data_IF_096796584413
#
_entry.id   IF_096796584413
#
_cell.length_a   1.000
_cell.length_b   1.000
_cell.length_c   1.000
_cell.angle_alpha   90.00
_cell.angle_beta   90.00
_cell.angle_gamma   90.00
#
_symmetry.space_group_name_H-M   'P 1'
#
loop_
_entity.id
_entity.type
_entity.pdbx_description
1 polymer ?
#
# COMPACT_ATOMS: atom_id res chain seq x y z
N UNK A 1 -10.79 67.36 -12.05
CA UNK A 1 -11.81 68.18 -12.40
C UNK A 1 -12.39 67.93 -13.99
N UNK A 2 -13.48 68.11 -14.35
CA UNK A 2 -14.50 67.95 -15.43
C UNK A 2 -15.51 67.11 -15.15
N UNK A 3 -16.77 67.99 -14.81
CA UNK A 3 -18.11 68.07 -14.64
C UNK A 3 -18.34 68.17 -15.92
N UNK A 4 -19.34 67.67 -16.53
CA UNK A 4 -20.58 68.03 -17.31
C UNK A 4 -21.59 67.08 -17.64
N UNK A 5 -22.43 66.83 -16.78
CA UNK A 5 -23.93 67.33 -17.35
C UNK A 5 -24.49 67.29 -18.63
N UNK A 6 -25.40 66.83 -18.80
CA UNK A 6 -26.24 66.86 -20.04
C UNK A 6 -27.70 66.17 -19.96
N UNK A 7 -28.62 67.33 -19.70
CA UNK A 7 -29.79 66.61 -18.86
C UNK A 7 -31.40 66.22 -20.38
N UNK A 8 -32.57 66.53 -19.96
CA UNK A 8 -33.70 66.78 -20.78
C UNK A 8 -34.67 65.57 -20.91
N UNK A 9 -35.80 65.35 -20.14
CA UNK A 9 -36.72 66.71 -20.14
C UNK A 9 -37.67 66.53 -21.44
N UNK A 10 -38.96 66.02 -21.31
CA UNK A 10 -39.53 66.13 -22.68
C UNK A 10 -41.13 66.51 -22.19
N UNK A 11 -41.82 67.21 -22.48
CA UNK A 11 -42.65 68.56 -21.97
C UNK A 11 -43.80 68.14 -22.04
N UNK A 12 -44.43 69.26 -20.82
CA UNK A 12 -45.86 69.69 -20.92
C UNK A 12 -46.87 69.39 -22.01
N UNK A 13 -47.95 68.94 -21.13
CA UNK A 13 -49.52 69.91 -21.57
C UNK A 13 -50.22 69.99 -20.25
N UNK A 14 -50.13 71.45 -20.17
CA UNK A 14 -51.18 71.92 -19.16
C UNK A 14 -52.03 73.35 -19.95
N UNK A 15 -53.49 72.98 -20.19
CA UNK A 15 -54.12 74.00 -18.67
C UNK A 15 -54.93 74.03 -18.27
N UNK A 16 -55.54 73.84 -17.26
CA UNK A 16 -56.31 75.26 -16.03
C UNK A 16 -57.81 74.72 -16.21
N UNK A 17 -58.26 74.73 -14.75
CA UNK A 17 -59.87 75.17 -14.21
C UNK A 17 -60.68 74.02 -13.94
N UNK A 18 -60.78 73.88 -12.82
CA UNK A 18 -61.73 74.51 -11.36
C UNK A 18 -61.76 74.46 -10.36
N UNK A 19 -61.33 74.72 -9.08
CA UNK A 19 -61.70 74.60 -7.87
C UNK A 19 -63.18 74.77 -8.13
N UNK A 20 -63.95 73.93 -7.12
CA UNK A 20 -65.09 74.56 -6.08
C UNK A 20 -64.54 73.87 -4.89
N UNK A 21 -64.24 75.00 -3.79
CA UNK A 21 -64.30 74.83 -2.56
C UNK A 21 -65.40 73.53 -1.90
N UNK A 22 -64.83 73.31 -0.53
CA UNK A 22 -65.65 72.87 0.48
C UNK A 22 -66.43 71.82 0.88
N UNK A 23 -66.29 71.01 1.06
CA UNK A 23 -67.15 69.83 1.90
C UNK A 23 -66.33 69.15 3.15
N UNK A 24 -66.53 69.71 3.89
CA UNK A 24 -66.32 69.59 5.24
C UNK A 24 -67.55 68.20 5.55
N UNK A 25 -66.91 67.30 6.07
CA UNK A 25 -67.53 66.33 6.35
C UNK A 25 -66.72 65.33 7.50
N UNK A 26 -67.37 65.11 8.11
CA UNK A 26 -68.10 65.21 9.24
C UNK A 26 -67.00 64.73 10.97
N UNK A 27 -66.63 65.55 11.63
CA UNK A 27 -66.13 64.97 12.91
C UNK A 27 -67.09 63.83 13.86
N UNK A 28 -66.87 63.11 13.34
CA UNK A 28 -67.64 61.49 13.67
C UNK A 28 -66.93 61.42 15.13
N UNK A 29 -68.22 61.54 16.46
CA UNK A 29 -67.51 61.37 17.10
C UNK A 29 -67.73 60.06 17.59
N UNK A 30 -66.86 59.35 17.55
CA UNK A 30 -66.53 57.62 17.47
C UNK A 30 -67.06 57.42 18.47
N UNK A 31 -68.64 56.38 18.78
CA UNK A 31 -68.85 55.83 19.83
C UNK A 31 -67.81 55.01 20.57
N UNK A 32 -67.48 55.34 21.94
CA UNK A 32 -66.65 54.56 22.99
C UNK A 32 -66.61 52.74 22.16
N UNK A 33 -67.86 52.35 21.94
CA UNK A 33 -68.38 51.06 21.24
C UNK A 33 -67.31 50.69 20.14
N UNK A 34 -67.66 51.77 19.63
CA UNK A 34 -66.47 50.99 18.09
C UNK A 34 -64.99 51.28 18.12
N UNK A 35 -64.59 52.23 19.07
CA UNK A 35 -63.36 52.58 19.16
C UNK A 35 -62.86 51.06 20.32
N UNK A 36 -63.58 50.35 20.93
CA UNK A 36 -63.40 49.53 21.58
C UNK A 36 -63.25 48.44 21.10
N UNK A 37 -64.27 48.30 19.85
CA UNK A 37 -64.41 46.94 18.70
C UNK A 37 -63.28 47.09 17.56
N UNK A 38 -62.88 48.14 17.52
CA UNK A 38 -61.68 48.62 16.59
C UNK A 38 -59.76 48.14 17.22
N UNK A 39 -59.98 48.70 18.69
CA UNK A 39 -58.77 48.06 19.28
C UNK A 39 -58.70 46.41 19.56
N UNK A 40 -60.17 46.42 19.55
CA UNK A 40 -60.11 44.04 20.25
C UNK A 40 -59.78 43.60 18.71
N UNK A 41 -60.50 44.65 17.08
CA UNK A 41 -60.18 43.64 15.96
C UNK A 41 -58.55 43.53 16.04
N UNK A 42 -58.06 44.90 16.26
CA UNK A 42 -56.98 45.12 15.94
C UNK A 42 -55.74 44.16 17.12
N UNK A 43 -55.86 44.56 17.85
CA UNK A 43 -55.19 43.13 18.91
C UNK A 43 -55.38 41.60 18.35
N UNK A 44 -56.54 41.19 18.18
CA UNK A 44 -56.73 39.85 17.59
C UNK A 44 -55.71 39.40 15.91
N UNK A 45 -56.08 40.45 15.56
CA UNK A 45 -55.42 40.66 14.06
C UNK A 45 -53.88 40.85 14.58
N UNK A 46 -53.64 41.61 15.43
CA UNK A 46 -51.76 41.28 15.74
C UNK A 46 -51.25 39.94 16.61
N UNK A 47 -51.96 39.83 17.31
CA UNK A 47 -51.93 38.10 18.11
C UNK A 47 -51.77 37.25 17.18
N UNK A 48 -53.00 37.32 16.15
CA UNK A 48 -52.82 36.23 14.87
C UNK A 48 -51.60 36.13 14.07
N UNK A 49 -50.87 37.11 13.56
CA UNK A 49 -49.49 37.57 13.14
C UNK A 49 -48.77 36.98 13.91
N UNK A 50 -48.61 37.32 15.26
CA UNK A 50 -47.30 37.03 15.94
C UNK A 50 -47.57 35.69 16.37
N UNK A 51 -48.83 34.64 16.22
CA UNK A 51 -48.60 33.15 16.43
C UNK A 51 -48.33 32.81 14.78
N UNK A 52 -48.80 33.26 14.22
CA UNK A 52 -48.14 32.86 12.35
C UNK A 52 -46.56 33.02 12.40
N UNK A 53 -46.10 34.05 12.98
CA UNK A 53 -44.44 34.52 12.72
C UNK A 53 -44.46 33.38 13.62
N UNK A 54 -44.51 33.05 14.84
CA UNK A 54 -44.49 32.08 15.78
C UNK A 54 -43.93 30.59 14.68
N UNK A 55 -44.89 30.37 14.26
CA UNK A 55 -45.58 29.16 13.71
C UNK A 55 -44.38 29.00 12.31
N UNK A 56 -44.13 29.92 11.41
CA UNK A 56 -43.26 30.04 10.72
C UNK A 56 -41.78 29.35 11.41
N UNK A 57 -40.85 30.52 12.22
CA UNK A 57 -40.01 30.36 12.91
C UNK A 57 -39.67 29.17 13.32
N UNK A 58 -40.87 28.45 13.77
CA UNK A 58 -40.54 27.29 14.39
C UNK A 58 -40.65 25.87 13.04
N UNK A 59 -41.10 26.13 12.41
CA UNK A 59 -40.99 25.86 10.98
C UNK A 59 -39.43 25.38 10.04
N UNK A 60 -39.11 26.53 10.35
CA UNK A 60 -37.45 26.80 9.76
C UNK A 60 -36.55 26.58 10.50
N UNK A 61 -36.98 26.52 11.90
CA UNK A 61 -35.98 25.62 13.05
C UNK A 61 -36.61 24.62 12.65
N UNK A 62 -37.09 23.90 12.81
CA UNK A 62 -37.48 22.16 12.27
C UNK A 62 -36.49 21.80 11.32
N UNK A 63 -36.91 22.35 10.16
CA UNK A 63 -36.34 22.06 9.15
C UNK A 63 -34.53 22.60 9.12
N UNK A 64 -33.89 23.25 9.55
CA UNK A 64 -32.83 23.66 10.06
C UNK A 64 -32.38 22.25 10.75
N UNK A 65 -32.22 22.19 11.84
CA UNK A 65 -32.43 20.88 12.73
C UNK A 65 -32.32 19.73 12.19
N UNK A 66 -33.06 19.28 11.07
CA UNK A 66 -33.36 18.16 10.41
C UNK A 66 -32.09 17.91 9.72
N UNK A 67 -31.75 19.22 8.64
CA UNK A 67 -30.83 19.16 7.79
C UNK A 67 -29.41 19.18 8.45
N UNK A 68 -29.41 19.77 9.68
CA UNK A 68 -28.20 19.72 10.26
C UNK A 68 -27.85 18.16 11.02
N UNK A 69 -29.07 17.45 11.47
CA UNK A 69 -28.77 16.07 11.62
C UNK A 69 -28.82 15.00 10.40
N UNK A 70 -29.05 15.49 9.23
CA UNK A 70 -28.92 14.69 7.83
C UNK A 70 -27.30 14.86 7.44
N UNK A 71 -26.89 16.15 7.73
CA UNK A 71 -25.19 16.91 7.25
C UNK A 71 -24.47 15.90 8.09
N UNK A 72 -24.80 15.71 9.42
CA UNK A 72 -24.33 15.16 10.98
C UNK A 72 -23.97 13.38 10.36
N UNK A 73 -24.79 12.93 10.05
CA UNK A 73 -25.53 11.91 9.56
C UNK A 73 -24.39 10.98 8.32
N UNK A 74 -24.83 12.01 7.29
CA UNK A 74 -24.00 11.59 6.00
C UNK A 74 -22.43 12.15 6.11
N UNK A 75 -21.89 13.12 7.21
CA UNK A 75 -20.27 13.29 7.25
C UNK A 75 -19.77 11.85 7.79
N UNK A 76 -20.52 11.44 8.83
CA UNK A 76 -20.75 10.32 9.80
C UNK A 76 -20.19 8.87 9.03
N UNK A 77 -20.86 8.81 8.00
CA UNK A 77 -20.89 8.01 7.03
C UNK A 77 -19.81 7.97 6.02
N UNK A 78 -19.43 9.31 5.65
CA UNK A 78 -18.63 9.00 4.64
C UNK A 78 -16.96 8.89 5.60
N UNK A 79 -16.81 9.52 6.78
CA UNK A 79 -15.57 9.43 7.28
C UNK A 79 -15.33 7.64 7.56
N UNK A 80 -16.82 7.11 8.34
CA UNK A 80 -16.64 6.02 8.21
C UNK A 80 -16.10 4.69 7.14
N UNK A 81 -16.68 5.47 6.06
CA UNK A 81 -16.32 4.69 4.32
C UNK A 81 -14.77 5.13 4.02
N UNK A 82 -14.12 6.27 4.28
CA UNK A 82 -13.19 6.66 4.16
C UNK A 82 -11.61 6.03 4.80
N UNK A 83 -12.09 6.05 6.11
CA UNK A 83 -11.68 4.84 7.08
C UNK A 83 -11.41 3.47 6.71
N UNK A 84 -12.50 2.77 6.11
CA UNK A 84 -12.33 1.35 5.97
C UNK A 84 -11.77 1.48 4.60
N UNK A 85 -11.94 2.33 3.67
CA UNK A 85 -11.15 2.34 2.46
C UNK A 85 -9.05 2.57 2.51
N UNK A 86 -9.42 3.64 3.58
CA UNK A 86 -7.87 3.38 3.82
C UNK A 86 -7.52 2.50 4.20
N UNK A 87 -7.97 1.49 5.34
CA UNK A 87 -7.95 0.24 5.86
C UNK A 87 -7.37 -0.60 5.03
N UNK A 88 -8.45 -0.94 3.80
CA UNK A 88 -8.67 -1.76 2.87
C UNK A 88 -7.33 -1.31 1.94
N UNK A 89 -6.52 -0.09 1.85
CA UNK A 89 -5.73 0.35 0.94
C UNK A 89 -4.34 -0.13 1.93
N UNK A 90 -4.01 0.16 3.12
CA UNK A 90 -3.09 -0.12 4.04
C UNK A 90 -2.77 -1.81 3.90
N UNK A 91 -4.44 -1.95 4.46
CA UNK A 91 -3.84 -3.96 4.04
C UNK A 91 -3.57 -4.27 2.47
N UNK A 92 -4.14 -4.03 1.42
CA UNK A 92 -3.57 -4.65 0.22
C UNK A 92 -2.85 -4.20 -0.19
N UNK A 93 -1.49 -2.75 0.43
CA UNK A 93 -0.18 -2.80 0.16
C UNK A 93 0.79 -3.61 0.87
N UNK A 94 0.36 -4.22 2.56
CA UNK A 94 1.14 -4.83 3.02
C UNK A 94 0.82 -6.59 2.00
N UNK A 95 0.34 -6.74 2.00
CA UNK A 95 -0.19 -8.17 1.25
C UNK A 95 0.45 -7.92 -0.62
N UNK A 96 0.55 -6.96 -1.05
CA UNK A 96 0.95 -6.79 -1.96
C UNK A 96 2.56 -7.14 -2.09
N UNK A 97 2.79 -6.51 -1.35
CA UNK A 97 4.56 -6.27 -0.65
C UNK A 97 5.40 -7.87 0.01
N UNK A 98 4.38 -8.36 0.58
CA UNK A 98 4.62 -9.55 0.85
C UNK A 98 4.15 -10.71 -0.20
N UNK A 99 3.75 -10.62 -0.88
CA UNK A 99 3.15 -11.51 -2.55
C UNK A 99 4.11 -10.97 -3.06
N UNK A 100 5.24 -9.35 -3.35
CA UNK A 100 6.38 -9.25 -4.19
C UNK A 100 7.55 -10.07 -3.45
N UNK A 101 7.53 -9.60 -2.25
CA UNK A 101 8.92 -10.67 -1.84
C UNK A 101 8.49 -12.20 -1.63
N UNK A 102 7.29 -13.13 -1.80
CA UNK A 102 7.30 -14.53 -2.01
C UNK A 102 7.69 -14.47 -2.88
N UNK A 103 7.12 -13.90 -4.33
CA UNK A 103 7.30 -14.18 -5.57
C UNK A 103 9.22 -14.39 -5.75
N UNK A 104 10.03 -13.12 -5.14
CA UNK A 104 11.38 -12.95 -5.39
C UNK A 104 11.79 -13.83 -4.73
N UNK A 105 11.79 -14.61 -3.44
CA UNK A 105 12.44 -15.82 -2.67
C UNK A 105 11.70 -16.66 -3.67
N UNK A 106 10.66 -17.31 -4.14
CA UNK A 106 10.85 -18.46 -5.15
C UNK A 106 11.31 -18.31 -6.09
N UNK A 107 11.47 -17.63 -6.79
CA UNK A 107 12.30 -17.06 -7.96
C UNK A 107 13.81 -17.42 -8.04
N UNK A 108 14.22 -16.29 -7.09
CA UNK A 108 15.66 -16.97 -6.04
C UNK A 108 15.93 -18.69 -6.10
N UNK A 109 14.69 -19.14 -5.20
CA UNK A 109 14.79 -20.50 -4.92
C UNK A 109 15.12 -21.38 -6.00
N UNK A 110 14.44 -20.98 -7.27
CA UNK A 110 14.02 -21.98 -8.48
C UNK A 110 16.04 -21.92 -8.78
N UNK A 111 16.33 -20.79 -9.00
CA UNK A 111 17.43 -20.51 -9.64
C UNK A 111 18.59 -21.09 -8.71
N UNK A 112 18.74 -20.90 -7.39
CA UNK A 112 19.65 -21.85 -6.49
C UNK A 112 19.18 -23.11 -6.76
N UNK A 113 18.09 -24.05 -7.07
CA UNK A 113 18.16 -24.98 -6.99
C UNK A 113 18.92 -25.99 -8.29
N UNK A 114 18.54 -24.90 -9.49
CA UNK A 114 18.84 -25.25 -10.44
C UNK A 114 21.06 -24.72 -10.22
N UNK A 115 21.65 -24.25 -9.79
CA UNK A 115 22.98 -24.05 -9.36
C UNK A 115 23.37 -25.40 -8.48
N UNK A 116 22.49 -26.00 -7.77
CA UNK A 116 22.61 -26.88 -6.75
C UNK A 116 22.32 -26.84 -5.73
N UNK A 117 21.94 -25.31 -5.54
CA UNK A 117 22.62 -24.69 -3.97
C UNK A 117 20.95 -24.88 -3.12
N UNK A 118 21.29 -25.00 -1.85
CA UNK A 118 20.10 -24.94 -0.80
C UNK A 118 19.09 -24.03 -1.27
N UNK A 119 17.85 -24.32 -1.55
CA UNK A 119 16.88 -23.58 -1.57
C UNK A 119 16.29 -22.72 -0.59
N UNK A 120 17.02 -23.28 1.09
CA UNK A 120 16.53 -22.43 2.30
C UNK A 120 17.40 -21.61 2.14
N UNK A 121 18.45 -21.11 1.32
CA UNK A 121 19.23 -19.31 1.41
C UNK A 121 18.48 -18.29 0.60
N UNK A 122 17.60 -19.20 -0.16
CA UNK A 122 16.63 -17.74 -1.10
C UNK A 122 16.12 -16.30 -0.14
N UNK A 123 15.54 -16.70 1.06
CA UNK A 123 14.89 -16.05 1.75
C UNK A 123 15.72 -15.17 2.72
N UNK A 124 17.36 -15.50 2.90
CA UNK A 124 17.78 -14.49 3.03
C UNK A 124 18.59 -13.59 2.04
N UNK A 125 18.74 -14.19 1.05
CA UNK A 125 19.23 -13.52 -0.27
C UNK A 125 17.92 -12.65 -0.59
N UNK A 126 16.63 -13.37 -0.88
CA UNK A 126 15.81 -12.09 -1.25
C UNK A 126 15.57 -11.02 -0.37
N UNK A 127 16.34 -10.82 0.41
CA UNK A 127 16.68 -9.53 0.95
C UNK A 127 17.35 -8.72 0.64
N UNK A 128 18.09 -9.09 -0.18
CA UNK A 128 19.10 -7.73 -1.64
C UNK A 128 18.10 -7.50 -2.34
N UNK A 129 17.06 -7.55 -2.80
CA UNK A 129 15.56 -7.36 -2.91
C UNK A 129 15.85 -7.07 -4.76
N UNK A 130 17.20 -7.88 -5.41
CA UNK A 130 17.50 -7.60 -6.66
C UNK A 130 17.67 -9.10 -7.13
N UNK A 131 17.26 -9.45 -8.15
CA UNK A 131 17.52 -10.94 -8.59
C UNK A 131 19.00 -10.94 -9.20
N UNK A 132 19.05 -9.87 -9.80
CA UNK A 132 20.51 -10.41 -10.83
C UNK A 132 21.69 -10.27 -9.87
N UNK A 133 21.45 -9.33 -9.07
CA UNK A 133 22.71 -9.10 -8.02
C UNK A 133 22.93 -10.38 -6.87
N UNK A 134 21.81 -10.90 -6.64
CA UNK A 134 21.55 -12.43 -6.12
C UNK A 134 22.13 -13.29 -6.78
N UNK A 135 22.34 -13.45 -8.15
CA UNK A 135 22.20 -14.47 -8.82
C UNK A 135 24.15 -14.60 -9.24
N UNK A 136 24.01 -12.65 -9.28
CA UNK A 136 25.87 -12.43 -9.54
C UNK A 136 26.93 -12.90 -8.22
N UNK A 137 26.40 -12.73 -6.95
CA UNK A 137 26.86 -12.97 -5.96
C UNK A 137 26.93 -14.67 -5.82
N UNK A 138 25.93 -15.17 -5.75
CA UNK A 138 25.35 -17.00 -6.46
C UNK A 138 26.71 -17.35 -7.04
N UNK A 139 26.43 -16.79 -7.98
CA UNK A 139 27.88 -17.55 -9.42
C UNK A 139 29.61 -16.90 -8.98
N UNK A 140 29.74 -15.95 -8.41
CA UNK A 140 30.71 -15.80 -7.27
C UNK A 140 31.57 -16.92 -6.50
N UNK A 141 30.60 -16.95 -5.72
CA UNK A 141 30.66 -17.51 -4.44
C UNK A 141 31.10 -19.45 -4.56
N UNK A 142 29.97 -19.63 -6.06
CA UNK A 142 30.19 -20.86 -6.33
C UNK A 142 31.25 -21.69 -6.83
N UNK A 143 31.78 -20.01 -8.01
CA UNK A 143 33.05 -20.57 -8.66
C UNK A 143 33.99 -20.42 -7.76
N UNK A 144 34.56 -19.52 -6.56
CA UNK A 144 35.66 -19.79 -5.51
C UNK A 144 35.57 -20.98 -4.83
N UNK A 145 34.37 -21.54 -4.77
CA UNK A 145 33.97 -22.96 -3.72
C UNK A 145 34.96 -23.83 -4.73
N UNK A 146 34.18 -23.92 -6.01
CA UNK A 146 34.59 -24.66 -7.03
C UNK A 146 36.47 -24.98 -6.96
N UNK A 147 36.66 -24.00 -7.03
CA UNK A 147 38.58 -23.48 -7.02
C UNK A 147 39.39 -24.13 -5.99
N UNK A 148 38.78 -23.65 -4.87
CA UNK A 148 39.55 -24.26 -3.39
C UNK A 148 38.71 -25.68 -3.47
N UNK A 149 37.45 -26.48 -4.02
CA UNK A 149 37.67 -27.38 -3.97
C UNK A 149 38.17 -28.54 -5.19
N UNK A 150 39.09 -27.95 -6.12
CA UNK A 150 39.38 -28.44 -6.90
C UNK A 150 40.82 -28.57 -6.18
N UNK A 151 41.73 -27.55 -5.69
CA UNK A 151 42.42 -27.08 -4.62
C UNK A 151 42.76 -28.16 -3.73
N UNK A 152 41.86 -28.30 -2.77
CA UNK A 152 42.20 -29.49 -1.80
C UNK A 152 42.01 -30.59 -2.42
N UNK A 153 41.01 -31.37 -3.66
CA UNK A 153 40.76 -32.31 -4.46
C UNK A 153 42.68 -32.56 -4.89
N UNK A 154 43.44 -31.90 -5.80
CA UNK A 154 44.88 -31.73 -5.95
C UNK A 154 45.73 -32.25 -5.02
N UNK A 155 45.37 -31.03 -3.74
CA UNK A 155 46.30 -31.94 -2.26
C UNK A 155 45.49 -33.05 -2.06
N UNK A 156 44.49 -33.49 -1.98
CA UNK A 156 44.72 -34.80 -1.30
C UNK A 156 45.31 -35.76 -2.46
N UNK A 157 44.93 -35.66 -3.69
CA UNK A 157 45.28 -36.63 -4.69
C UNK A 157 46.90 -36.96 -4.81
N UNK A 158 47.78 -35.40 -4.77
CA UNK A 158 49.03 -35.51 -4.48
C UNK A 158 50.14 -36.14 -2.69
N UNK A 159 48.72 -35.68 -1.90
CA UNK A 159 48.99 -36.44 -0.72
C UNK A 159 49.02 -38.03 -0.13
N UNK A 160 47.87 -38.59 -1.55
CA UNK A 160 47.89 -39.99 -1.83
C UNK A 160 49.08 -40.16 -2.88
N UNK A 161 50.67 -39.77 -2.26
CA UNK A 161 50.98 -40.65 -3.26
C UNK A 161 50.75 -42.00 -3.70
N UNK A 162 50.90 -41.92 -5.42
CA UNK A 162 50.31 -43.17 -5.67
C UNK A 162 51.34 -44.30 -5.22
N UNK A 163 51.20 -45.35 -4.85
CA UNK A 163 52.57 -46.02 -4.31
C UNK A 163 52.82 -46.43 -5.91
N UNK A 164 54.38 -46.13 -6.11
CA UNK A 164 54.96 -45.96 -7.57
C UNK A 164 54.95 -47.58 -7.10
N UNK A 165 53.72 -48.50 -8.45
CA UNK A 165 54.26 -49.61 -8.78
C UNK A 165 56.21 -49.65 -9.60
N UNK A 166 56.66 -49.72 -8.14
CA UNK A 166 58.28 -49.68 -8.27
C UNK A 166 58.44 -50.80 -9.59
N UNK A 167 58.78 -50.20 -10.78
CA UNK A 167 59.06 -50.85 -11.82
C UNK A 167 59.88 -52.09 -11.49
N UNK A 168 59.20 -53.16 -12.13
CA UNK A 168 60.18 -54.36 -12.50
C UNK A 168 61.35 -54.83 -11.72
N UNK A 169 60.30 -55.15 -10.14
CA UNK A 169 61.55 -55.58 -9.00
C UNK A 169 61.63 -57.07 -9.47
N UNK A 170 62.65 -57.82 -10.09
CA UNK A 170 62.79 -58.75 -10.18
C UNK A 170 63.11 -59.71 -9.37
N UNK A 171 61.98 -59.80 -8.12
CA UNK A 171 62.09 -60.73 -7.29
C UNK A 171 61.84 -61.90 -7.58
N UNK A 172 62.93 -62.38 -7.48
CA UNK A 172 63.26 -64.01 -7.96
C UNK A 172 62.02 -64.76 -7.20
N UNK A 173 62.12 -66.30 -7.52
CA UNK A 173 61.05 -67.12 -6.41
C UNK A 173 61.95 -67.73 -5.40
N UNK A 174 64.27 -67.49 -5.65
CA UNK A 174 64.29 -67.20 -4.63
C UNK A 174 64.33 -66.67 -3.55
N UNK A 175 63.65 -65.38 -3.85
CA UNK A 175 63.51 -64.13 -3.14
C UNK A 175 62.36 -64.00 -2.31
N UNK A 176 61.32 -64.63 -2.98
CA UNK A 176 59.82 -65.10 -2.39
C UNK A 176 60.09 -65.79 -1.86
N UNK A 177 60.02 -67.39 -1.29
CA UNK A 177 61.07 -67.76 -0.93
C UNK A 177 61.37 -67.50 0.55
N UNK A 178 61.76 -66.48 0.75
CA UNK A 178 62.68 -66.08 1.95
C UNK A 178 62.03 -64.87 2.66
N UNK A 179 61.11 -64.38 1.65
CA UNK A 179 59.81 -63.50 2.19
C UNK A 179 59.30 -64.32 3.60
N UNK A 180 59.24 -63.09 4.31
CA UNK A 180 57.73 -63.37 5.88
C UNK A 180 56.55 -63.45 5.18
N UNK A 181 55.67 -64.21 6.06
CA UNK A 181 54.32 -64.00 5.47
C UNK A 181 53.77 -62.52 4.99
N UNK A 182 54.36 -61.89 5.84
CA UNK A 182 53.35 -60.08 6.11
C UNK A 182 54.09 -59.58 4.64
N UNK A 183 55.07 -59.74 4.22
CA UNK A 183 55.39 -59.65 2.87
C UNK A 183 54.84 -60.34 1.82
N UNK A 184 54.43 -61.55 1.78
CA UNK A 184 54.03 -62.27 0.28
C UNK A 184 53.02 -61.86 0.92
N UNK A 185 52.01 -60.79 1.72
CA UNK A 185 50.40 -60.84 1.77
C UNK A 185 50.42 -59.48 1.12
N UNK A 186 51.92 -58.72 1.05
CA UNK A 186 51.51 -57.37 0.67
C UNK A 186 51.60 -57.48 -0.79
N UNK A 187 52.79 -58.31 -1.15
CA UNK A 187 52.86 -58.58 -2.65
C UNK A 187 51.96 -59.13 -3.43
N UNK A 188 50.61 -60.23 -2.72
CA UNK A 188 49.10 -60.36 -3.30
C UNK A 188 48.78 -59.09 -3.31
N UNK A 189 48.17 -58.28 -2.81
CA UNK A 189 47.26 -57.27 -1.88
C UNK A 189 48.14 -56.06 -3.28
N UNK A 190 49.11 -55.84 -3.15
CA UNK A 190 49.69 -54.72 -4.15
C UNK A 190 50.20 -55.42 -5.88
N UNK A 191 50.65 -56.35 -5.98
CA UNK A 191 50.67 -57.35 -6.98
C UNK A 191 50.51 -58.69 -7.16
N UNK A 192 49.23 -59.04 -7.32
CA UNK A 192 48.39 -60.29 -7.70
C UNK A 192 49.53 -61.50 -8.34
N UNK A 193 49.59 -60.68 -10.02
CA UNK A 193 50.19 -61.19 -11.15
C UNK A 193 51.92 -61.77 -10.58
N UNK A 194 52.59 -60.55 -10.05
CA UNK A 194 53.55 -61.56 -10.22
C UNK A 194 53.85 -62.34 -8.56
N UNK A 195 52.77 -62.12 -7.25
CA UNK A 195 52.75 -63.20 -6.51
C UNK A 195 52.35 -64.54 -6.73
N UNK A 196 51.55 -64.63 -7.82
CA UNK A 196 51.60 -65.95 -8.60
C UNK A 196 52.19 -65.97 -9.54
N UNK A 197 52.82 -65.91 -10.18
CA UNK A 197 54.10 -66.15 -11.25
C UNK A 197 55.39 -66.76 -10.19
N UNK A 198 55.04 -66.29 -8.88
CA UNK A 198 56.85 -66.52 -8.02
C UNK A 198 56.59 -67.78 -6.83
N UNK A 199 54.87 -67.80 -7.06
CA UNK A 199 54.48 -68.92 -6.00
C UNK A 199 55.26 -70.75 -6.59
#
# INVERSE_FOLDING_TARGET
MAEETNPNVDPNVDPNETNPEGNAQPDETVSKKEFDRRVNALTAKTKAFEQEKADLQAKLDEIEAKKKEKSFAELSKEEQEKAKFSDERERFEIERQEFEQVKLTNEVASDLAEKGLPKSLAKALSLVGDKDKIIAIVDEAVSEQQEILKANLKQQLAGKTPVKRTGNTEVTKADFTKMTLAERTELYSNNRELYDSLK
#
